data_IF_525474643679
#
_entry.id   IF_525474643679
#
_cell.length_a   1.000
_cell.length_b   1.000
_cell.length_c   1.000
_cell.angle_alpha   90.00
_cell.angle_beta   90.00
_cell.angle_gamma   90.00
#
_symmetry.space_group_name_H-M   'P 1'
#
loop_
_entity.id
_entity.type
_entity.pdbx_description
1 polymer ?
#
# COMPACT_ATOMS: atom_id res chain seq x y z
N UNK A 1 37.18 1.48 -9.24
CA UNK A 1 35.95 0.35 -9.63
C UNK A 1 35.79 0.24 -7.87
N UNK A 2 34.42 1.18 -7.80
CA UNK A 2 33.59 0.64 -6.64
C UNK A 2 32.77 -0.25 -6.37
N UNK A 3 32.95 -1.31 -5.83
CA UNK A 3 31.62 -2.53 -5.53
C UNK A 3 30.60 -1.77 -5.34
N UNK A 4 29.46 -2.66 -6.09
CA UNK A 4 28.30 -2.08 -5.38
C UNK A 4 27.65 -3.19 -4.22
N UNK A 5 27.83 -2.68 -3.18
CA UNK A 5 26.72 -2.71 -2.14
C UNK A 5 25.60 -4.23 -1.82
N UNK A 6 25.90 -5.24 -1.63
CA UNK A 6 25.04 -6.40 -1.89
C UNK A 6 23.84 -6.35 -1.33
N UNK A 7 23.45 -5.36 -0.40
CA UNK A 7 21.73 -4.93 -0.10
C UNK A 7 21.06 -4.36 -0.82
N UNK A 8 20.73 -4.77 -1.92
CA UNK A 8 19.33 -4.33 -2.79
C UNK A 8 17.94 -4.32 -2.25
N UNK A 9 17.89 -3.40 -0.95
CA UNK A 9 17.20 -3.20 -0.45
C UNK A 9 16.71 -1.82 -1.38
N UNK A 10 15.11 -2.02 -1.24
CA UNK A 10 14.21 -0.23 -2.21
C UNK A 10 14.37 0.43 -1.63
N UNK A 11 15.19 1.95 -1.76
CA UNK A 11 15.14 2.74 -0.89
C UNK A 11 13.63 3.25 -0.58
N UNK A 12 13.36 3.82 0.68
CA UNK A 12 12.13 4.09 1.03
C UNK A 12 11.92 5.56 0.51
N UNK A 13 10.54 5.10 -0.58
CA UNK A 13 10.11 6.10 -1.31
C UNK A 13 10.08 7.55 -0.17
N UNK A 14 10.83 8.99 -0.93
CA UNK A 14 10.58 10.22 -0.15
C UNK A 14 9.16 9.93 0.88
N UNK A 15 9.03 10.24 2.40
CA UNK A 15 8.17 9.89 2.71
C UNK A 15 7.04 11.41 2.99
N UNK A 16 6.47 11.34 1.70
CA UNK A 16 5.53 12.05 1.52
C UNK A 16 4.57 13.33 2.81
N UNK A 17 5.47 14.17 2.89
CA UNK A 17 5.06 15.02 4.06
C UNK A 17 3.22 15.04 4.13
N UNK A 18 2.77 15.16 3.22
CA UNK A 18 0.99 15.24 2.73
C UNK A 18 0.76 14.32 4.12
N UNK A 19 -0.29 15.32 4.62
CA UNK A 19 -1.29 14.29 5.29
C UNK A 19 -2.38 13.45 4.34
N UNK A 20 -2.64 12.56 4.88
CA UNK A 20 -4.03 11.56 4.37
C UNK A 20 -4.87 12.10 4.72
N UNK A 21 -5.67 12.70 3.62
CA UNK A 21 -6.86 13.44 2.93
C UNK A 21 -8.15 12.59 3.61
N UNK A 22 -8.32 11.09 3.46
CA UNK A 22 -8.94 9.76 3.63
C UNK A 22 -9.83 9.49 2.29
N UNK A 23 -10.47 8.76 2.47
CA UNK A 23 -11.45 8.51 1.47
C UNK A 23 -12.72 7.40 1.45
N UNK A 24 -14.08 7.83 0.58
CA UNK A 24 -14.92 7.23 1.25
C UNK A 24 -15.13 5.85 0.00
N UNK A 25 -14.27 5.89 -0.98
CA UNK A 25 -14.14 4.96 -2.06
C UNK A 25 -14.18 2.72 -1.59
N UNK A 26 -15.02 2.22 -1.65
CA UNK A 26 -15.43 1.14 -0.84
C UNK A 26 -14.53 0.02 -1.08
N UNK A 27 -13.94 0.25 -2.31
CA UNK A 27 -12.23 -0.51 -2.98
C UNK A 27 -11.30 -0.13 -1.99
N UNK A 28 -10.56 1.22 -1.82
CA UNK A 28 -10.12 1.59 -0.56
C UNK A 28 -9.99 1.18 0.53
N UNK A 29 -11.03 1.31 1.00
CA UNK A 29 -11.80 0.60 2.55
C UNK A 29 -11.15 -0.50 2.22
N UNK A 30 -11.52 -1.87 1.56
CA UNK A 30 -11.59 -3.17 1.40
C UNK A 30 -10.02 -2.92 1.41
N UNK A 31 -9.00 -2.33 0.75
CA UNK A 31 -7.84 -2.40 0.24
C UNK A 31 -6.98 -1.80 1.66
N UNK A 32 -7.26 -0.91 2.12
CA UNK A 32 -6.77 -0.31 3.62
C UNK A 32 -6.92 -1.16 4.80
N UNK A 33 -7.80 -1.79 4.56
CA UNK A 33 -7.90 -2.95 5.90
C UNK A 33 -7.48 -3.67 5.90
N UNK A 34 -7.00 -4.65 4.23
CA UNK A 34 -6.16 -5.62 4.72
C UNK A 34 -4.38 -5.10 5.00
N UNK A 35 -3.98 -4.45 4.23
CA UNK A 35 -3.18 -3.63 4.13
C UNK A 35 -2.16 -3.30 5.75
N UNK A 36 -3.46 -3.07 6.37
CA UNK A 36 -3.44 -2.56 8.17
C UNK A 36 -2.59 -3.88 8.62
N UNK A 37 -3.12 -5.21 8.19
CA UNK A 37 -3.47 -6.14 8.98
C UNK A 37 -1.67 -7.23 7.97
N UNK A 38 -1.66 -6.86 6.97
CA UNK A 38 -0.10 -7.17 6.87
C UNK A 38 0.19 -7.31 5.04
N UNK A 39 1.27 -7.15 4.58
CA UNK A 39 1.47 -6.92 2.79
C UNK A 39 0.43 -7.86 2.34
N UNK A 40 0.27 -7.36 0.88
CA UNK A 40 -0.77 -8.07 0.19
C UNK A 40 0.12 -8.04 -1.37
N UNK A 41 0.17 -9.04 -2.18
CA UNK A 41 0.29 -9.25 -3.46
C UNK A 41 -0.64 -8.40 -4.39
N UNK A 42 -0.31 -7.45 -5.56
CA UNK A 42 -0.80 -7.04 -6.68
C UNK A 42 -2.40 -7.97 -7.33
N UNK A 43 -1.77 -9.31 -7.27
CA UNK A 43 -2.89 -10.38 -7.69
C UNK A 43 -4.21 -10.27 -6.82
N UNK A 44 -3.68 -10.67 -5.60
CA UNK A 44 -4.29 -10.35 -4.13
C UNK A 44 -5.38 -9.22 -3.66
N UNK A 45 -4.68 -8.50 -4.08
CA UNK A 45 -5.16 -6.46 -3.99
C UNK A 45 -6.22 -6.47 -4.91
N UNK A 46 -6.50 -6.97 -6.23
CA UNK A 46 -7.21 -6.91 -7.51
C UNK A 46 -8.30 -8.24 -6.70
N UNK A 47 -8.45 -9.10 -6.23
CA UNK A 47 -9.61 -9.95 -5.31
C UNK A 47 -10.05 -9.41 -4.58
N UNK A 48 -9.19 -8.32 -3.01
CA UNK A 48 -9.68 -7.85 -2.39
C UNK A 48 -10.39 -6.47 -2.60
N UNK A 49 -10.03 -6.05 -3.50
CA UNK A 49 -10.38 -4.75 -4.12
C UNK A 49 -11.62 -4.59 -4.88
N UNK A 50 -11.75 -6.25 -5.60
CA UNK A 50 -12.97 -6.33 -6.79
C UNK A 50 -12.20 -5.10 -7.75
N UNK A 51 -11.16 -5.51 -8.00
CA UNK A 51 -11.15 -4.21 -9.22
C UNK A 51 -9.70 -5.13 -10.39
N UNK A 52 -9.56 -5.23 -10.99
CA UNK A 52 -8.51 -5.48 -12.17
C UNK A 52 -7.49 -4.84 -12.14
N UNK A 53 -7.17 -3.15 -11.60
CA UNK A 53 -6.41 -2.80 -11.62
C UNK A 53 -6.31 -1.69 -10.17
N UNK A 54 -5.38 -2.94 -9.40
CA UNK A 54 -4.90 -2.53 -7.77
C UNK A 54 -3.75 -1.44 -8.38
N UNK A 55 -2.99 -1.36 -8.91
CA UNK A 55 -1.74 -0.56 -9.25
C UNK A 55 -2.23 1.00 -9.32
N UNK A 56 -3.40 1.05 -10.34
CA UNK A 56 -4.27 2.51 -9.97
C UNK A 56 -4.83 2.58 -8.92
N UNK A 57 -5.67 1.77 -8.08
CA UNK A 57 -6.01 2.03 -6.73
C UNK A 57 -4.97 2.69 -5.62
N UNK A 58 -3.78 1.56 -5.60
CA UNK A 58 -2.30 2.35 -4.79
C UNK A 58 -2.09 3.67 -5.32
N UNK A 59 -2.33 3.86 -6.48
CA UNK A 59 -1.65 5.33 -7.14
C UNK A 59 -2.40 7.05 -6.38
N UNK A 60 -4.41 6.17 -6.35
CA UNK A 60 -5.13 6.92 -5.68
C UNK A 60 -4.92 7.20 -4.64
N UNK A 61 -4.52 5.90 -3.59
CA UNK A 61 -3.87 6.39 -2.39
C UNK A 61 -2.75 7.08 -1.90
N UNK A 62 -1.74 7.38 -2.89
CA UNK A 62 -0.83 7.81 -2.95
C UNK A 62 -0.98 9.04 -2.97
N UNK A 63 -1.41 9.41 -4.07
CA UNK A 63 -2.10 11.22 -4.19
C UNK A 63 -2.79 11.75 -2.99
N UNK A 64 -3.42 10.43 -2.43
CA UNK A 64 -4.30 10.91 -1.30
C UNK A 64 -3.62 11.42 0.22
N UNK A 65 -1.87 11.42 0.28
CA UNK A 65 -0.88 11.32 1.05
C UNK A 65 -0.39 10.15 1.33
N UNK A 66 -0.96 8.66 0.98
CA UNK A 66 -0.08 7.86 1.71
C UNK A 66 0.53 7.30 0.70
N UNK A 67 2.30 6.56 1.07
CA UNK A 67 3.28 6.49 0.64
C UNK A 67 2.98 4.90 -0.15
N UNK A 68 2.85 4.13 0.66
CA UNK A 68 2.33 2.46 0.12
C UNK A 68 3.81 2.01 -0.50
N UNK A 69 4.30 1.38 0.09
CA UNK A 69 5.52 1.31 -0.50
C UNK A 69 5.15 -0.33 -1.02
N UNK A 70 6.30 -0.63 -2.40
CA UNK A 70 5.89 -1.67 -3.26
C UNK A 70 6.98 -3.03 -3.29
N UNK A 71 7.63 -3.85 -2.71
CA UNK A 71 8.15 -4.36 -2.87
C UNK A 71 8.28 -6.06 -4.33
N UNK A 72 9.10 -5.91 -5.16
CA UNK A 72 9.62 -6.97 -5.63
C UNK A 72 9.99 -7.94 -5.37
N UNK A 73 9.15 -9.42 -5.05
CA UNK A 73 9.63 -10.59 -4.65
C UNK A 73 9.78 -11.66 -5.92
N UNK A 74 10.94 -12.49 -5.67
CA UNK A 74 10.66 -13.79 -6.58
C UNK A 74 9.87 -14.61 -6.65
N UNK A 75 9.10 -14.94 -7.69
CA UNK A 75 8.48 -15.89 -7.93
C UNK A 75 8.73 -16.40 -9.19
N UNK A 76 8.30 -17.59 -9.33
CA UNK A 76 8.40 -18.68 -10.56
C UNK A 76 6.77 -18.87 -10.65
N UNK A 77 6.70 -18.46 -12.02
CA UNK A 77 5.29 -18.33 -12.86
C UNK A 77 4.93 -20.09 -13.03
N UNK A 78 3.95 -20.18 -13.84
CA UNK A 78 3.11 -21.22 -13.96
C UNK A 78 3.89 -21.92 -15.26
N UNK A 79 4.45 -21.32 -16.11
CA UNK A 79 5.38 -21.83 -17.41
C UNK A 79 6.77 -22.24 -17.01
N UNK A 80 7.58 -21.78 -15.11
CA UNK A 80 8.90 -22.17 -14.87
C UNK A 80 9.48 -20.95 -14.71
N UNK A 81 9.24 -20.12 -15.52
CA UNK A 81 10.43 -19.12 -15.76
C UNK A 81 9.88 -17.53 -14.50
N UNK A 82 10.79 -17.46 -14.24
CA UNK A 82 11.27 -15.81 -13.33
C UNK A 82 10.43 -14.93 -13.18
N UNK A 83 9.74 -14.68 -12.63
CA UNK A 83 8.88 -13.32 -12.73
C UNK A 83 9.22 -12.86 -10.72
N UNK A 84 8.86 -10.88 -11.30
CA UNK A 84 8.59 -9.91 -10.15
C UNK A 84 7.52 -9.39 -9.66
N UNK A 85 6.24 -10.18 -8.84
CA UNK A 85 5.66 -9.65 -9.02
C UNK A 85 5.61 -8.56 -7.71
N UNK A 86 4.93 -7.51 -7.69
CA UNK A 86 4.74 -6.53 -6.71
C UNK A 86 4.15 -6.82 -5.56
N UNK A 87 4.37 -6.78 -4.12
CA UNK A 87 3.64 -6.77 -2.62
C UNK A 87 4.00 -5.78 -2.32
N UNK A 88 2.56 -4.85 -1.75
CA UNK A 88 2.17 -3.59 -1.66
C UNK A 88 2.15 -4.15 0.09
N UNK A 89 2.92 -2.66 0.85
CA UNK A 89 2.74 -3.14 2.28
C UNK A 89 2.76 -1.19 2.79
N UNK A 90 2.48 -1.12 4.30
CA UNK A 90 2.29 0.21 4.43
C UNK A 90 3.59 0.24 5.58
N UNK A 91 3.93 1.42 5.34
CA UNK A 91 5.48 2.22 6.25
C UNK A 91 4.43 2.67 7.73
N UNK A 92 5.09 2.61 8.93
CA UNK A 92 4.78 2.94 9.98
C UNK A 92 3.94 4.51 10.36
N UNK A 93 4.66 5.24 8.92
CA UNK A 93 4.42 6.54 8.97
C UNK A 93 3.14 6.01 8.30
N UNK A 94 2.25 5.44 7.31
CA UNK A 94 1.06 5.11 6.45
C UNK A 94 0.33 4.94 7.70
N UNK A 95 0.67 4.01 8.38
CA UNK A 95 -0.15 3.32 9.31
C UNK A 95 -0.84 4.26 10.36
N UNK A 96 0.11 5.26 11.27
CA UNK A 96 -0.19 6.65 11.58
C UNK A 96 -1.07 7.63 10.75
N UNK A 97 -1.00 7.66 9.68
CA UNK A 97 -1.37 8.25 9.20
C UNK A 97 -3.37 7.78 8.94
N UNK A 98 -3.20 6.67 8.64
CA UNK A 98 -4.77 6.14 8.33
C UNK A 98 -5.31 5.89 9.89
N UNK A 99 -4.44 5.75 11.02
CA UNK A 99 -4.95 5.97 12.20
C UNK A 99 -5.73 7.02 13.05
N UNK A 100 -4.96 8.20 12.46
CA UNK A 100 -5.45 9.36 12.73
C UNK A 100 -6.45 9.80 11.73
N UNK A 101 -6.39 9.36 10.65
CA UNK A 101 -7.94 9.66 9.61
C UNK A 101 -9.03 9.32 10.70
N UNK A 102 -8.93 7.80 10.90
CA UNK A 102 -10.02 7.00 11.59
C UNK A 102 -10.73 7.25 12.47
N UNK A 103 -9.62 8.10 13.67
CA UNK A 103 -10.00 8.64 14.65
C UNK A 103 -10.43 9.99 14.49
N UNK A 104 -9.91 10.99 13.51
CA UNK A 104 -11.18 11.68 13.31
C UNK A 104 -12.56 11.62 12.75
N UNK A 105 -12.14 10.55 12.30
CA UNK A 105 -14.06 9.86 11.64
C UNK A 105 -14.89 9.48 12.46
N UNK A 106 -14.37 8.45 13.56
CA UNK A 106 -15.25 8.47 14.62
C UNK A 106 -15.52 9.36 15.63
N UNK A 107 -15.12 10.67 16.13
CA UNK A 107 -15.04 11.53 16.57
C UNK A 107 -16.22 12.42 16.10
N UNK A 108 -15.90 12.60 14.22
CA UNK A 108 -17.79 13.33 14.03
C UNK A 108 -19.08 12.34 14.19
N UNK A 109 -19.06 11.10 14.52
CA UNK A 109 -20.28 10.13 14.71
C UNK A 109 -20.42 9.92 15.97
N UNK A 110 -19.58 11.02 17.08
CA UNK A 110 -20.04 10.56 18.43
C UNK A 110 -20.78 11.87 19.23
N UNK A 111 -21.73 12.55 18.58
CA UNK A 111 -22.82 13.02 19.39
C UNK A 111 -24.20 12.43 18.92
N UNK A 112 -24.79 11.51 19.81
CA UNK A 112 -25.99 10.98 19.95
C UNK A 112 -26.22 10.71 21.38
#
# INVERSE_FOLDING_TARGET
>A
MNAPDPTGKPKPSSANSAEFVGTDNPRHLRALAVMLRRPISRQELDSVAGCANGPALVSDLRDRGLTIDCDRIHFIDRDGKDCRPGVYHLSEGDRRKIHQWQAKGRQRGGSA
#
